data_IF_485446087364
#
_entry.id   IF_485446087364
#
_cell.length_a   1.000
_cell.length_b   1.000
_cell.length_c   1.000
_cell.angle_alpha   90.00
_cell.angle_beta   90.00
_cell.angle_gamma   90.00
#
_symmetry.space_group_name_H-M   'P 1'
#
loop_
_entity.id
_entity.type
_entity.pdbx_description
1 polymer ?
#
# COMPACT_ATOMS: atom_id res chain seq x y z
N UNK A 1 2.08 -7.76 1.06
CA UNK A 1 3.89 -7.12 1.06
C UNK A 1 4.03 -7.99 2.27
N UNK A 2 5.29 -8.30 2.54
CA UNK A 2 6.26 -8.60 3.28
C UNK A 2 7.18 -7.19 3.89
N UNK A 3 7.23 -6.92 5.00
CA UNK A 3 7.79 -5.18 5.37
C UNK A 3 9.43 -5.31 4.90
N UNK A 4 10.07 -6.50 4.71
CA UNK A 4 11.44 -6.81 4.44
C UNK A 4 11.66 -6.66 2.84
N UNK A 5 10.48 -6.34 2.28
CA UNK A 5 10.18 -6.23 0.54
C UNK A 5 10.15 -4.96 0.29
N UNK A 6 9.49 -3.94 1.27
CA UNK A 6 9.29 -2.86 1.47
C UNK A 6 10.67 -1.97 2.01
N UNK A 7 10.78 -2.65 2.55
CA UNK A 7 12.82 -1.93 2.89
C UNK A 7 13.57 -2.06 2.64
N UNK A 8 13.77 -2.42 1.02
CA UNK A 8 14.63 -2.85 -0.39
C UNK A 8 14.49 -2.17 -1.22
N UNK A 9 13.30 -0.80 -1.21
CA UNK A 9 12.64 -0.29 -2.32
C UNK A 9 13.60 1.56 -1.80
N UNK A 10 13.66 2.26 -2.96
CA UNK A 10 13.71 3.68 -2.61
C UNK A 10 12.50 4.23 -2.50
N UNK A 11 12.60 5.46 -1.55
CA UNK A 11 11.62 6.73 -1.10
C UNK A 11 10.90 7.13 -2.24
N UNK A 12 11.70 7.44 -3.52
CA UNK A 12 10.90 6.86 -4.62
C UNK A 12 10.07 6.31 -5.12
N UNK A 13 10.31 4.85 -4.96
CA UNK A 13 9.80 3.63 -5.30
C UNK A 13 8.70 3.23 -4.43
N UNK A 14 8.51 4.09 -3.03
CA UNK A 14 7.90 3.68 -2.22
C UNK A 14 6.49 4.58 -2.35
N UNK A 15 6.77 6.11 -2.90
CA UNK A 15 5.85 6.95 -3.26
C UNK A 15 5.20 6.62 -3.98
N UNK A 16 5.72 6.15 -5.40
CA UNK A 16 5.18 5.90 -6.46
C UNK A 16 3.93 4.96 -6.16
N UNK A 17 4.39 3.63 -5.96
CA UNK A 17 3.65 2.62 -5.49
C UNK A 17 2.99 2.39 -4.43
N UNK A 18 3.09 3.24 -3.75
CA UNK A 18 1.57 3.42 -2.58
C UNK A 18 0.92 4.55 -3.21
N UNK A 19 1.31 5.61 -4.16
CA UNK A 19 0.05 5.91 -4.80
C UNK A 19 -1.03 5.12 -5.62
N UNK A 20 -0.33 4.01 -6.64
CA UNK A 20 -0.44 3.08 -7.19
C UNK A 20 -1.58 2.00 -6.54
N UNK A 21 -0.92 1.68 -5.29
CA UNK A 21 -1.99 1.11 -4.33
C UNK A 21 -2.84 1.39 -3.93
N UNK A 22 -3.01 2.91 -3.59
CA UNK A 22 -4.29 3.75 -3.03
C UNK A 22 -5.38 3.74 -4.40
N UNK A 23 -5.07 4.01 -5.79
CA UNK A 23 -5.84 4.06 -6.85
C UNK A 23 -6.86 2.39 -7.45
N UNK A 24 -5.28 1.35 -7.15
CA UNK A 24 -6.30 0.10 -7.05
C UNK A 24 -7.28 -0.25 -5.67
N UNK A 25 -6.87 0.09 -4.31
CA UNK A 25 -7.75 0.29 -3.65
C UNK A 25 -9.20 0.87 -3.76
N UNK A 26 -9.63 2.22 -4.80
CA UNK A 26 -10.43 2.63 -4.72
C UNK A 26 -11.08 1.76 -5.92
N UNK A 27 -10.51 1.79 -7.27
CA UNK A 27 -11.39 0.64 -7.85
C UNK A 27 -11.49 -0.39 -7.60
N UNK A 28 -10.74 -1.59 -6.46
CA UNK A 28 -11.34 -2.38 -5.65
C UNK A 28 -12.66 -2.01 -5.23
N UNK A 29 -12.68 -1.31 -4.24
CA UNK A 29 -13.68 -0.80 -4.10
C UNK A 29 -15.13 -0.34 -4.16
N UNK A 30 -15.06 0.35 -5.78
CA UNK A 30 -16.01 -0.14 -7.01
C UNK A 30 -16.16 -1.04 -6.86
N UNK A 31 -15.45 -2.42 -7.48
CA UNK A 31 -16.22 -3.35 -7.92
C UNK A 31 -16.58 -4.24 -6.95
N UNK A 32 -16.33 -3.92 -5.57
CA UNK A 32 -16.92 -4.82 -4.76
C UNK A 32 -18.29 -4.17 -4.43
N UNK A 33 -18.43 -2.97 -4.44
CA UNK A 33 -20.11 -2.21 -4.44
C UNK A 33 -21.31 -2.67 -5.66
N UNK A 34 -19.98 -2.74 -6.70
CA UNK A 34 -21.07 -3.63 -8.10
C UNK A 34 -21.26 -4.72 -7.81
N UNK A 35 -20.88 -5.59 -7.30
CA UNK A 35 -21.12 -7.24 -6.26
C UNK A 35 -20.29 -7.97 -7.58
N UNK A 36 -19.03 -7.52 -8.70
CA UNK A 36 -18.44 -8.33 -9.74
C UNK A 36 -17.28 -8.71 -8.32
N UNK A 37 -16.72 -8.25 -7.71
CA UNK A 37 -16.08 -8.78 -6.43
C UNK A 37 -16.53 -9.14 -5.26
N UNK A 38 -16.28 -10.87 -5.00
CA UNK A 38 -16.95 -11.28 -4.18
C UNK A 38 -16.02 -11.50 -2.94
N UNK A 39 -14.48 -11.28 -3.58
CA UNK A 39 -13.55 -11.41 -2.44
C UNK A 39 -12.99 -10.40 -2.00
N UNK A 40 -13.76 -10.06 -0.83
CA UNK A 40 -13.82 -8.59 0.47
C UNK A 40 -12.60 -8.56 0.84
N UNK A 41 -11.85 -9.80 1.00
CA UNK A 41 -10.36 -10.13 1.86
C UNK A 41 -9.22 -9.80 1.42
N UNK A 42 -9.58 -9.61 -0.48
CA UNK A 42 -8.47 -9.09 -1.32
C UNK A 42 -7.77 -7.24 -0.78
N UNK A 43 -9.18 -6.85 -0.60
CA UNK A 43 -9.19 -5.52 -0.14
C UNK A 43 -8.61 -4.87 1.47
N UNK A 44 -8.93 -5.76 2.55
CA UNK A 44 -8.06 -5.85 3.65
C UNK A 44 -6.69 -6.22 3.67
N UNK A 45 -6.20 -7.10 2.68
CA UNK A 45 -4.39 -7.39 2.34
C UNK A 45 -4.27 -6.18 1.86
N UNK A 46 -4.54 -5.70 0.96
CA UNK A 46 -4.29 -4.65 0.19
C UNK A 46 -4.37 -2.94 0.87
N UNK A 47 -5.27 -2.73 2.15
CA UNK A 47 -5.16 -1.80 3.11
C UNK A 47 -4.17 -2.06 4.42
N UNK A 48 -3.96 -3.04 4.10
CA UNK A 48 -2.27 -4.13 5.11
C UNK A 48 -0.74 -3.44 4.24
N UNK A 49 -1.17 -3.89 3.11
CA UNK A 49 0.09 -3.48 2.01
C UNK A 49 0.09 -1.88 2.36
N UNK A 50 -0.47 -1.25 1.63
CA UNK A 50 -0.43 0.74 1.81
C UNK A 50 0.12 0.56 3.18
N UNK A 51 -0.78 0.31 4.47
CA UNK A 51 -0.16 0.85 5.85
C UNK A 51 1.66 0.33 6.27
N UNK A 52 2.11 -0.79 6.07
CA UNK A 52 3.18 -1.19 5.78
C UNK A 52 4.01 -0.65 4.99
N UNK A 53 3.81 -0.06 3.99
CA UNK A 53 4.62 0.81 2.77
C UNK A 53 4.26 2.51 3.62
N UNK A 54 3.50 2.83 3.77
CA UNK A 54 3.73 3.98 4.61
C UNK A 54 4.34 4.12 5.87
N UNK A 55 4.36 3.06 6.50
CA UNK A 55 5.35 2.95 8.09
C UNK A 55 6.92 3.02 7.54
N UNK A 56 7.46 2.06 6.33
CA UNK A 56 8.72 2.65 6.39
C UNK A 56 9.08 3.34 5.95
N UNK A 57 8.13 4.10 4.70
CA UNK A 57 8.03 5.57 4.56
C UNK A 57 8.79 6.48 5.46
N UNK A 58 7.65 6.18 6.87
CA UNK A 58 8.18 7.34 7.21
C UNK A 58 9.02 6.85 8.51
N UNK A 59 9.47 5.49 8.53
CA UNK A 59 10.99 5.43 9.39
C UNK A 59 12.50 6.00 8.28
N UNK A 60 12.18 6.19 7.12
CA UNK A 60 13.18 6.63 6.61
C UNK A 60 13.24 7.87 6.81
N UNK A 61 12.79 9.12 6.38
CA UNK A 61 11.88 10.15 6.53
C UNK A 61 12.34 10.64 7.81
N UNK A 62 12.02 9.78 8.77
CA UNK A 62 12.32 10.16 10.66
C UNK A 62 14.50 9.95 10.44
N UNK A 63 14.85 9.14 10.19
CA UNK A 63 16.46 8.65 9.49
C UNK A 63 16.92 10.02 8.98
N UNK A 64 16.22 10.44 7.58
CA UNK A 64 16.97 11.36 7.61
C UNK A 64 16.82 13.29 7.88
N UNK A 65 15.96 12.88 9.26
CA UNK A 65 15.81 14.20 9.85
C UNK A 65 17.14 14.10 10.52
N UNK A 66 17.79 13.00 11.24
CA UNK A 66 18.60 12.86 12.44
C UNK A 66 19.68 12.85 11.75
#
# INVERSE_FOLDING_TARGET
>A
MKIAEARKLSTAELTTQTSQLRDEIVELRRRTLSGEVQNVRILRTKRKDLARMLTVLSEQLVKEKI
#
